data_IF_832519599198
#
_entry.id   IF_832519599198
#
_cell.length_a   1.000
_cell.length_b   1.000
_cell.length_c   1.000
_cell.angle_alpha   90.00
_cell.angle_beta   90.00
_cell.angle_gamma   90.00
#
_symmetry.space_group_name_H-M   'P 1'
#
loop_
_entity.id
_entity.type
_entity.pdbx_description
1 polymer ?
#
# COMPACT_ATOMS: atom_id res chain seq x y z
N UNK A 1 4.25 -5.71 -14.27
CA UNK A 1 3.68 -4.42 -14.51
C UNK A 1 2.81 -3.78 -14.59
N UNK A 2 2.09 -2.32 -14.01
CA UNK A 2 0.95 -2.06 -14.40
C UNK A 2 0.17 -1.56 -15.52
N UNK A 3 -0.50 -1.91 -16.47
CA UNK A 3 -0.93 -0.82 -17.81
C UNK A 3 -2.25 -0.77 -17.55
N UNK A 4 -2.54 0.70 -17.98
CA UNK A 4 -3.71 1.11 -18.51
C UNK A 4 -4.09 1.05 -19.66
N UNK A 5 -5.09 0.30 -19.94
CA UNK A 5 -5.24 0.31 -21.86
C UNK A 5 -6.63 0.44 -21.83
N UNK A 6 -6.93 1.69 -22.77
CA UNK A 6 -8.53 2.01 -23.05
C UNK A 6 -8.83 2.29 -21.13
N UNK A 7 -9.79 1.51 -20.95
CA UNK A 7 -10.47 1.69 -19.35
C UNK A 7 -10.33 0.39 -18.45
N UNK A 8 -9.51 -0.08 -18.80
CA UNK A 8 -8.82 -1.13 -18.27
C UNK A 8 -7.57 -1.30 -17.46
N UNK A 9 -7.69 -2.15 -16.21
CA UNK A 9 -6.07 -2.20 -15.84
C UNK A 9 -5.69 -3.63 -15.98
N UNK A 10 -4.41 -3.93 -16.21
CA UNK A 10 -3.62 -5.06 -16.51
C UNK A 10 -2.79 -4.99 -15.34
N UNK A 11 -2.65 -5.99 -14.58
CA UNK A 11 -1.74 -6.46 -13.52
C UNK A 11 -0.84 -7.52 -14.17
N UNK A 12 0.62 -7.39 -13.93
CA UNK A 12 1.30 -8.13 -14.98
C UNK A 12 2.39 -8.32 -14.24
N UNK A 13 3.06 -9.35 -14.06
CA UNK A 13 4.54 -10.21 -13.10
C UNK A 13 4.46 -11.84 -14.17
N UNK A 14 5.67 -11.17 -14.25
CA UNK A 14 6.90 -12.60 -14.84
C UNK A 14 6.35 -12.90 -16.09
N UNK A 15 5.15 -12.45 -16.52
CA UNK A 15 5.37 -12.33 -18.01
C UNK A 15 3.33 -13.29 -17.73
N UNK A 16 3.12 -13.30 -16.17
CA UNK A 16 1.38 -13.62 -15.93
C UNK A 16 0.73 -12.58 -16.13
N UNK A 17 -0.22 -12.63 -16.32
CA UNK A 17 -1.82 -11.71 -16.27
C UNK A 17 -2.19 -12.28 -14.67
N UNK A 18 -1.74 -11.15 -13.49
CA UNK A 18 -2.01 -11.55 -12.57
C UNK A 18 -4.03 -10.90 -12.14
N UNK A 19 -4.32 -9.86 -12.97
CA UNK A 19 -5.24 -9.27 -12.59
C UNK A 19 -5.96 -8.59 -13.55
N UNK A 20 -6.97 -8.21 -14.21
CA UNK A 20 -7.59 -7.72 -14.89
C UNK A 20 -8.90 -7.02 -15.07
N UNK A 21 -9.68 -5.59 -14.95
CA UNK A 21 -10.53 -5.18 -14.57
C UNK A 21 -10.98 -3.74 -15.35
N UNK A 22 -11.94 -2.84 -14.58
CA UNK A 22 -12.05 -1.46 -14.47
C UNK A 22 -11.19 -1.23 -13.19
N UNK A 23 -10.78 0.23 -13.30
CA UNK A 23 -9.85 0.89 -12.67
C UNK A 23 -10.91 0.71 -11.28
N UNK A 24 -12.15 1.10 -11.45
CA UNK A 24 -12.99 0.79 -10.11
C UNK A 24 -12.81 -0.69 -9.33
N UNK A 25 -12.77 -1.30 -10.13
CA UNK A 25 -12.98 -3.09 -9.21
C UNK A 25 -11.67 -3.51 -9.19
N UNK A 26 -10.40 -3.04 -9.88
CA UNK A 26 -9.43 -3.58 -9.55
C UNK A 26 -8.81 -2.49 -7.81
N UNK A 27 -9.06 -1.40 -8.02
CA UNK A 27 -8.82 -0.67 -6.58
C UNK A 27 -9.50 -1.25 -5.65
N UNK A 28 -10.81 -1.29 -5.92
CA UNK A 28 -12.03 -2.26 -5.08
C UNK A 28 -11.14 -3.73 -4.15
N UNK A 29 -11.02 -4.00 -4.84
CA UNK A 29 -9.91 -5.29 -4.45
C UNK A 29 -8.77 -5.13 -3.44
N UNK A 30 -8.73 -3.85 -3.21
CA UNK A 30 -7.20 -3.98 -2.38
C UNK A 30 -7.98 -2.81 -1.22
N UNK A 31 -9.10 -2.59 -1.20
CA UNK A 31 -9.88 -1.26 -0.54
C UNK A 31 -9.67 -0.92 0.83
N UNK A 32 -9.26 -2.54 1.81
CA UNK A 32 -9.10 -2.84 3.25
C UNK A 32 -8.12 -2.94 3.58
N UNK A 33 -7.03 -3.20 2.19
CA UNK A 33 -5.39 -2.96 2.60
C UNK A 33 -4.51 -1.96 2.72
N UNK A 34 -5.21 -0.58 2.39
CA UNK A 34 -4.33 0.83 2.75
C UNK A 34 -4.63 1.21 3.81
N UNK A 35 -3.90 2.27 4.33
CA UNK A 35 -3.85 2.16 6.00
C UNK A 35 -3.27 3.41 6.03
N UNK A 36 -3.68 4.30 7.25
CA UNK A 36 -3.04 4.99 7.38
C UNK A 36 -2.71 5.10 8.69
N UNK A 37 -1.83 5.99 9.66
CA UNK A 37 -1.78 5.77 11.31
C UNK A 37 -1.03 7.03 11.57
N UNK A 38 -1.15 7.37 12.50
CA UNK A 38 -0.38 8.71 13.43
C UNK A 38 0.69 7.62 14.65
N UNK A 39 1.92 7.98 14.19
CA UNK A 39 2.66 6.98 15.27
C UNK A 39 3.84 8.08 15.77
N UNK A 40 4.15 7.91 16.73
CA UNK A 40 5.91 8.33 17.28
C UNK A 40 6.62 7.93 16.48
N UNK A 41 7.86 8.82 16.33
CA UNK A 41 9.05 8.86 15.83
C UNK A 41 9.85 7.53 15.55
N UNK A 42 9.51 6.67 17.16
CA UNK A 42 10.45 5.29 17.25
C UNK A 42 9.52 4.37 16.77
N UNK A 43 8.29 4.86 16.48
CA UNK A 43 8.22 3.45 15.57
C UNK A 43 8.07 3.26 13.95
N UNK A 44 8.38 4.30 13.44
CA UNK A 44 8.79 4.27 12.09
C UNK A 44 9.76 3.27 11.71
N UNK A 45 10.84 3.01 12.63
CA UNK A 45 11.60 1.62 11.64
C UNK A 45 11.23 0.63 11.63
N UNK A 46 10.21 0.41 13.17
CA UNK A 46 9.72 -0.89 13.13
C UNK A 46 8.67 -1.52 12.16
N UNK A 47 7.74 -0.42 11.78
CA UNK A 47 7.16 -0.36 10.53
C UNK A 47 7.18 -0.69 9.08
N UNK A 48 8.47 0.07 9.35
CA UNK A 48 9.36 -0.32 7.38
C UNK A 48 9.72 -1.52 7.91
N UNK A 49 10.27 -1.70 8.84
CA UNK A 49 11.08 -3.41 8.79
C UNK A 49 9.87 -4.61 8.53
N UNK A 50 8.38 -4.84 8.66
CA UNK A 50 7.71 -5.34 8.66
C UNK A 50 6.21 -4.81 7.71
N UNK A 51 6.20 -3.68 7.36
CA UNK A 51 5.23 -3.65 6.51
C UNK A 51 5.61 -2.60 5.10
N UNK A 52 4.68 -2.93 4.02
CA UNK A 52 5.33 -1.56 3.16
C UNK A 52 5.06 -0.24 3.44
N UNK A 53 5.67 0.59 3.42
CA UNK A 53 5.07 1.85 3.86
C UNK A 53 5.69 2.61 2.38
N UNK A 54 4.19 3.29 1.63
CA UNK A 54 3.86 3.89 0.70
C UNK A 54 4.07 5.28 1.10
N UNK A 55 4.38 5.78 2.15
CA UNK A 55 4.24 7.33 2.08
C UNK A 55 4.71 7.76 3.94
N UNK A 56 5.31 8.81 4.29
CA UNK A 56 5.67 9.19 5.41
C UNK A 56 5.50 10.94 5.40
N UNK A 57 4.37 11.16 6.38
CA UNK A 57 4.61 13.00 6.28
C UNK A 57 4.79 13.27 7.93
N UNK A 58 5.69 14.19 8.23
CA UNK A 58 6.26 14.68 9.38
C UNK A 58 5.13 16.00 9.71
N UNK A 59 4.85 15.92 11.24
CA UNK A 59 3.94 16.85 11.76
C UNK A 59 4.59 17.17 12.96
N UNK A 60 4.40 18.48 13.42
CA UNK A 60 5.00 18.81 14.44
C UNK A 60 4.40 17.57 15.83
N UNK A 61 3.26 16.83 15.99
CA UNK A 61 2.89 16.18 16.89
C UNK A 61 3.22 14.83 16.64
N UNK A 62 3.59 13.94 15.51
CA UNK A 62 3.24 13.12 14.75
C UNK A 62 3.82 12.59 13.64
N UNK A 63 3.90 11.40 13.37
CA UNK A 63 4.57 11.14 11.69
C UNK A 63 3.17 10.33 11.37
N UNK A 64 2.60 10.33 10.30
CA UNK A 64 1.48 10.00 9.84
C UNK A 64 2.40 9.00 8.36
N UNK A 65 2.11 7.98 8.87
CA UNK A 65 2.31 6.40 7.67
C UNK A 65 1.34 6.02 6.66
N UNK A 66 1.51 5.74 5.65
CA UNK A 66 0.33 4.79 4.67
C UNK A 66 0.87 3.62 4.29
N UNK A 67 0.27 2.44 4.74
CA UNK A 67 0.89 1.61 5.00
C UNK A 67 -0.13 0.62 4.29
N UNK A 68 0.32 -0.63 3.58
CA UNK A 68 0.28 -1.15 2.60
C UNK A 68 -0.28 -2.98 2.87
N UNK A 69 -0.96 -3.03 4.14
CA UNK A 69 -0.90 -4.62 4.69
C UNK A 69 -2.45 -5.39 4.38
N UNK A 70 -2.62 -6.18 4.17
CA UNK A 70 -4.21 -7.21 4.35
C UNK A 70 -4.45 -7.03 5.81
N UNK A 71 -3.58 -6.86 6.87
CA UNK A 71 -4.07 -6.98 8.43
C UNK A 71 -3.69 -5.08 8.78
N UNK A 72 -4.39 -4.84 9.90
CA UNK A 72 -4.27 -3.66 10.20
C UNK A 72 -2.90 -3.49 11.05
N UNK A 73 -2.02 -2.76 10.58
CA UNK A 73 -0.81 -2.58 10.82
C UNK A 73 -0.59 -2.11 12.54
N UNK A 74 -1.36 -1.56 12.99
CA UNK A 74 -1.58 -0.05 14.02
C UNK A 74 -2.43 -0.13 15.29
N UNK A 75 -2.79 -0.46 15.74
CA UNK A 75 -3.92 -0.21 16.81
C UNK A 75 -4.84 0.97 16.26
N UNK A 76 -4.46 2.00 16.16
CA UNK A 76 -5.20 2.93 15.92
C UNK A 76 -5.23 3.87 14.32
N UNK A 77 -4.65 2.79 13.55
CA UNK A 77 -4.92 2.71 12.15
C UNK A 77 -6.18 2.65 11.52
N UNK A 78 -6.35 3.48 10.42
CA UNK A 78 -7.77 3.45 9.95
C UNK A 78 -7.54 3.30 7.89
N UNK A 79 -8.77 2.37 7.52
CA UNK A 79 -8.34 2.29 6.03
C UNK A 79 -8.71 4.02 5.42
N UNK A 80 -8.01 4.15 4.26
CA UNK A 80 -8.04 4.95 3.37
C UNK A 80 -8.40 4.39 1.72
N UNK A 81 -8.95 5.43 1.12
CA UNK A 81 -9.16 5.00 0.06
C UNK A 81 -7.69 5.16 -1.35
N UNK A 82 -7.76 3.18 -1.53
CA UNK A 82 -6.46 3.09 -2.36
C UNK A 82 -6.64 3.90 -3.68
N UNK A 83 -4.86 4.37 -3.74
CA UNK A 83 -4.84 4.90 -5.61
C UNK A 83 -3.57 3.93 -6.35
N UNK A 84 -4.19 4.49 -7.41
CA UNK A 84 -2.70 3.10 -8.22
C UNK A 84 -1.40 2.65 -7.96
N UNK A 85 -0.92 4.40 -7.03
CA UNK A 85 0.37 3.79 -6.63
C UNK A 85 0.03 2.74 -5.38
N UNK A 86 -0.89 2.56 -4.35
CA UNK A 86 -0.67 1.75 -3.63
C UNK A 86 -0.77 0.05 -4.34
N UNK A 87 -1.81 0.27 -5.30
CA UNK A 87 -1.57 -0.95 -6.04
C UNK A 87 -0.84 -1.68 -6.61
N UNK A 88 -0.06 -0.57 -7.39
CA UNK A 88 1.66 -1.10 -7.71
C UNK A 88 2.03 -1.70 -6.18
N UNK A 89 2.30 -1.02 -5.86
CA UNK A 89 2.84 -1.70 -3.94
C UNK A 89 2.63 -2.41 -3.71
N UNK A 90 1.27 -2.60 -3.90
CA UNK A 90 0.90 -3.96 -3.08
C UNK A 90 1.03 -5.20 -3.93
N UNK A 91 1.43 -5.24 -5.27
CA UNK A 91 1.87 -6.48 -6.03
C UNK A 91 3.07 -6.36 -6.27
N UNK A 92 4.00 -5.37 -6.23
CA UNK A 92 5.76 -5.57 -6.66
C UNK A 92 5.95 -4.91 -5.39
N UNK A 93 5.30 -4.54 -4.39
CA UNK A 93 7.15 -3.93 -3.26
C UNK A 93 7.52 -5.13 -2.79
N UNK A 94 8.07 -5.40 -1.96
CA UNK A 94 8.49 -6.16 -0.97
C UNK A 94 9.34 -5.53 0.03
N UNK A 95 8.96 -5.54 1.65
CA UNK A 95 9.00 -5.41 2.69
C UNK A 95 10.75 -5.82 2.88
N UNK A 96 11.15 -4.56 3.14
CA UNK A 96 13.04 -4.53 3.54
C UNK A 96 13.00 -5.63 4.68
N UNK A 97 13.68 -6.31 4.05
CA UNK A 97 14.70 -7.62 5.14
C UNK A 97 16.24 -7.40 5.46
N UNK A 98 15.85 -6.77 6.54
CA UNK A 98 16.99 -6.52 7.25
C UNK A 98 17.83 -7.91 7.65
N UNK A 99 18.35 -8.20 7.47
CA UNK A 99 19.18 -9.61 8.33
C UNK A 99 20.31 -9.31 8.45
#
# INVERSE_FOLDING_TARGET
DVEYIAKEILIMKNGELLRQGSPETILKSIHSFVWECDVPRQEIERLEKNYIVANLKHSAEAERLRIISEVSPYTTAWNVEPTLEDLYLYYFAEVSDNE
#
